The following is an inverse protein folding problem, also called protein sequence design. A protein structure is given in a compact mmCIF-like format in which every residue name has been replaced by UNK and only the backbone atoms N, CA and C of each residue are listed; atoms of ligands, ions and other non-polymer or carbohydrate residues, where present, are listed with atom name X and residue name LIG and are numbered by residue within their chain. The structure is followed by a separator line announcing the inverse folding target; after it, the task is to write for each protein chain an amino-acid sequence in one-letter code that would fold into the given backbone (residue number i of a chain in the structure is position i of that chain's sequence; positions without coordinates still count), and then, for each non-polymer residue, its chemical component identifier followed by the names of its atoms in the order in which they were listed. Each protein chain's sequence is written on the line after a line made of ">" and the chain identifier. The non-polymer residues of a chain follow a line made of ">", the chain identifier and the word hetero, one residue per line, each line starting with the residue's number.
data_IF_135971573855
#
_entry.id   IF_135971573855
#
_cell.length_a   1.000
_cell.length_b   1.000
_cell.length_c   1.000
_cell.angle_alpha   90.00
_cell.angle_beta   90.00
_cell.angle_gamma   90.00
#
_symmetry.space_group_name_H-M   'P 1'
#
loop_
_entity.id
_entity.type
_entity.pdbx_description
1 polymer ?
#
# COMPACT_ATOMS: atom_id res chain seq x y z
N UNK A 1 -8.12 0.87 -18.65
CA UNK A 1 -8.13 -0.19 -17.25
C UNK A 1 -9.24 0.64 -16.21
N UNK A 2 -10.04 -0.02 -15.86
CA UNK A 2 -11.08 0.37 -14.66
C UNK A 2 -10.60 0.19 -13.33
N UNK A 3 -10.23 1.17 -12.58
CA UNK A 3 -10.07 0.47 -10.89
C UNK A 3 -11.41 0.34 -9.88
N UNK A 4 -11.20 -0.96 -9.40
CA UNK A 4 -12.27 -1.46 -8.44
C UNK A 4 -11.97 -1.48 -7.37
N UNK A 5 -12.98 -1.41 -6.49
CA UNK A 5 -12.76 -1.30 -5.26
C UNK A 5 -13.95 -2.19 -4.20
N UNK A 6 -13.00 -3.28 -3.65
CA UNK A 6 -14.02 -4.12 -3.41
C UNK A 6 -14.47 -3.62 -1.73
N UNK A 7 -12.65 -2.78 -0.91
CA UNK A 7 -13.10 -2.98 0.30
C UNK A 7 -12.78 -1.30 0.62
N UNK A 8 -13.85 -0.47 0.57
CA UNK A 8 -13.68 0.82 0.92
C UNK A 8 -12.63 1.38 2.42
N UNK A 9 -13.09 0.55 3.59
CA UNK A 9 -12.13 0.51 4.69
C UNK A 9 -10.59 0.15 4.79
N UNK A 10 -10.60 -0.76 4.17
CA UNK A 10 -9.13 -1.61 3.72
C UNK A 10 -8.32 -0.76 3.20
N UNK A 11 -9.00 -0.20 1.70
CA UNK A 11 -8.07 0.98 0.66
C UNK A 11 -7.75 2.32 1.21
N UNK A 12 -8.96 2.81 2.49
CA UNK A 12 -8.63 3.91 2.89
C UNK A 12 -7.25 3.77 4.44
N UNK A 13 -7.15 2.60 5.01
CA UNK A 13 -6.54 2.43 5.55
C UNK A 13 -4.94 2.51 5.12
N UNK A 14 -4.75 1.36 3.55
CA UNK A 14 -3.62 1.50 3.24
C UNK A 14 -3.01 3.04 2.41
N UNK A 15 -4.15 3.37 2.18
CA UNK A 15 -3.44 4.72 1.79
C UNK A 15 -3.57 6.14 2.49
N UNK A 16 -3.67 6.10 3.32
CA UNK A 16 -3.25 6.62 4.83
C UNK A 16 -2.17 6.65 5.53
N UNK A 17 -1.88 4.80 5.53
CA UNK A 17 -0.53 4.57 5.43
C UNK A 17 0.69 4.88 4.65
N UNK A 18 0.29 4.41 3.44
CA UNK A 18 1.40 4.74 2.30
C UNK A 18 1.58 6.06 2.01
N UNK A 19 0.65 6.95 2.06
CA UNK A 19 0.45 8.48 1.67
C UNK A 19 0.41 9.85 2.81
N UNK A 20 0.32 9.17 3.76
CA UNK A 20 0.00 9.97 4.57
C UNK A 20 1.44 10.61 5.36
N UNK A 21 1.28 11.76 6.21
CA UNK A 21 3.11 12.08 6.45
C UNK A 21 3.68 11.66 7.38
N UNK A 22 3.15 10.66 7.96
CA UNK A 22 4.28 9.60 8.80
C UNK A 22 5.15 8.52 8.36
N UNK A 23 6.25 9.10 8.42
CA UNK A 23 7.17 8.21 7.70
C UNK A 23 7.66 6.93 8.29
N UNK A 24 7.63 6.65 9.65
CA UNK A 24 7.74 5.61 10.80
C UNK A 24 6.53 4.33 10.03
N UNK A 25 5.50 4.44 9.67
CA UNK A 25 4.78 3.45 9.54
C UNK A 25 5.00 3.05 7.64
N UNK A 26 5.09 4.10 6.84
CA UNK A 26 5.34 3.59 5.97
C UNK A 26 6.93 2.80 4.87
N UNK A 27 7.85 3.32 6.19
CA UNK A 27 8.92 2.97 5.79
C UNK A 27 9.31 1.28 5.93
N UNK A 28 8.07 0.68 7.66
CA UNK A 28 8.27 -0.57 8.58
C UNK A 28 7.38 -1.38 7.07
N UNK A 29 6.41 -0.35 6.56
CA UNK A 29 5.51 -1.50 5.31
C UNK A 29 6.46 -1.82 4.11
N UNK A 30 6.87 -0.58 3.64
CA UNK A 30 7.87 -1.08 2.05
C UNK A 30 8.93 -2.22 2.67
N UNK A 31 9.93 -2.28 3.86
CA UNK A 31 10.76 -3.13 4.20
C UNK A 31 10.12 -4.17 4.19
N UNK A 32 9.36 -4.45 5.01
CA UNK A 32 8.79 -5.94 5.27
C UNK A 32 8.36 -6.37 3.84
N UNK A 33 7.76 -5.44 3.12
CA UNK A 33 6.93 -5.96 1.51
C UNK A 33 7.15 -6.02 0.50
N UNK A 34 8.69 -5.29 0.59
CA UNK A 34 9.39 -4.78 -1.11
C UNK A 34 10.45 -6.51 -1.56
N UNK A 35 10.53 -7.34 -0.91
CA UNK A 35 10.76 -8.71 -1.15
C UNK A 35 9.83 -9.46 -1.82
N UNK A 36 8.62 -9.68 -1.42
CA UNK A 36 7.10 -10.42 -1.28
C UNK A 36 7.21 -10.07 -3.17
N UNK A 37 6.78 -8.91 -3.11
CA UNK A 37 6.32 -8.30 -4.51
C UNK A 37 7.67 -8.72 -6.18
N UNK A 38 6.71 -9.89 -6.36
CA UNK A 38 7.68 -10.30 -7.69
C UNK A 38 7.31 -9.52 -9.00
N UNK A 39 6.40 -8.81 -9.42
CA UNK A 39 5.44 -8.41 -9.98
C UNK A 39 4.27 -7.28 -9.85
N UNK A 40 5.27 -6.21 -10.07
CA UNK A 40 4.30 -5.10 -9.61
C UNK A 40 3.85 -4.17 -11.05
N UNK A 41 4.36 -4.24 -12.49
CA UNK A 41 4.64 -3.88 -13.22
C UNK A 41 3.85 -5.10 -14.96
N UNK A 42 3.87 -5.81 -14.34
CA UNK A 42 3.53 -6.68 -15.85
C UNK A 42 1.88 -6.85 -15.82
#
# INVERSE_FOLDING_TARGET
>A
LKATISDATKADKLFSMLMGEEVGPRKRFISLRAKEVKNLDI
#
